data_IF_780823693573
#
_entry.id   IF_780823693573
#
_cell.length_a   1.000
_cell.length_b   1.000
_cell.length_c   1.000
_cell.angle_alpha   90.00
_cell.angle_beta   90.00
_cell.angle_gamma   90.00
#
_symmetry.space_group_name_H-M   'P 1'
#
loop_
_entity.id
_entity.type
_entity.pdbx_description
1 polymer ?
#
# COMPACT_ATOMS: atom_id res chain seq x y z
N UNK A 1 -3.42 -4.74 20.04
CA UNK A 1 -3.35 -5.59 19.07
C UNK A 1 -3.28 -6.99 19.59
N UNK A 2 -2.73 -7.32 21.05
CA UNK A 2 -2.28 -8.79 20.87
C UNK A 2 -3.05 -9.68 21.81
N UNK A 3 -4.08 -8.81 22.29
CA UNK A 3 -5.70 -9.42 22.68
C UNK A 3 -6.30 -9.65 21.63
N UNK A 4 -6.80 -8.99 20.35
CA UNK A 4 -7.58 -8.86 19.70
C UNK A 4 -6.73 -9.85 18.83
N UNK A 5 -5.43 -10.29 18.14
CA UNK A 5 -4.92 -11.29 17.54
C UNK A 5 -5.17 -12.58 18.02
N UNK A 6 -6.18 -12.90 19.25
CA UNK A 6 -6.55 -14.14 19.67
C UNK A 6 -7.90 -14.46 19.15
N UNK A 7 -8.66 -13.73 18.63
CA UNK A 7 -10.29 -13.86 18.02
C UNK A 7 -10.22 -14.48 16.45
N UNK A 8 -11.55 -14.75 16.49
CA UNK A 8 -11.61 -15.92 15.68
C UNK A 8 -11.81 -15.18 14.22
N UNK A 9 -11.63 -15.33 13.31
CA UNK A 9 -11.42 -14.76 12.29
C UNK A 9 -12.79 -14.53 11.75
N UNK A 10 -13.90 -14.56 12.01
CA UNK A 10 -15.60 -13.88 12.52
C UNK A 10 -15.28 -12.35 12.64
N UNK A 11 -14.83 -12.86 14.10
CA UNK A 11 -14.63 -11.35 14.93
C UNK A 11 -13.95 -10.32 14.41
N UNK A 12 -12.76 -11.23 14.05
CA UNK A 12 -11.90 -10.13 13.29
C UNK A 12 -12.17 -9.51 12.33
N UNK A 13 -13.18 -10.22 11.58
CA UNK A 13 -14.08 -9.03 10.06
C UNK A 13 -14.70 -8.46 10.67
N UNK A 14 -15.32 -8.31 11.87
CA UNK A 14 -15.73 -7.09 12.49
C UNK A 14 -14.97 -6.36 13.60
N UNK A 15 -13.66 -6.64 13.48
CA UNK A 15 -12.65 -5.65 13.97
C UNK A 15 -12.33 -4.47 12.99
N UNK A 16 -11.75 -5.45 11.85
CA UNK A 16 -11.31 -4.81 10.98
C UNK A 16 -12.61 -4.01 9.95
N UNK A 17 -13.20 -4.37 10.21
CA UNK A 17 -14.92 -3.38 9.09
C UNK A 17 -14.86 -2.15 10.40
N UNK A 18 -14.92 -2.01 11.74
CA UNK A 18 -14.94 -1.29 12.41
C UNK A 18 -13.78 -0.36 12.58
N UNK A 19 -12.36 -0.79 11.63
CA UNK A 19 -10.87 -0.11 11.35
C UNK A 19 -11.09 1.04 10.46
N UNK A 20 -11.83 0.52 9.26
CA UNK A 20 -11.92 1.01 8.24
C UNK A 20 -13.38 1.93 7.74
N UNK A 21 -14.30 2.02 8.22
CA UNK A 21 -15.34 2.68 8.97
C UNK A 21 -15.43 4.14 9.01
N UNK A 22 -14.17 4.33 9.76
CA UNK A 22 -14.19 5.80 9.29
C UNK A 22 -13.39 6.45 8.54
N UNK A 23 -12.48 5.46 7.59
CA UNK A 23 -11.79 5.96 6.01
C UNK A 23 -12.61 6.28 4.83
N UNK A 24 -14.45 5.91 5.64
CA UNK A 24 -15.48 5.99 4.23
C UNK A 24 -15.06 6.01 2.77
N UNK A 25 -13.87 4.73 2.85
CA UNK A 25 -13.55 4.28 1.88
C UNK A 25 -14.11 2.95 0.73
N UNK A 26 -15.11 2.76 1.42
CA UNK A 26 -15.92 1.38 0.64
C UNK A 26 -17.19 2.58 0.39
N UNK A 27 -18.20 2.18 -0.94
CA UNK A 27 -19.33 2.93 -1.40
C UNK A 27 -20.69 2.75 -0.37
N UNK A 28 -21.50 3.53 -0.27
CA UNK A 28 -22.30 3.60 0.39
C UNK A 28 -23.42 2.36 0.21
N UNK A 29 -23.61 1.76 -0.73
CA UNK A 29 -24.40 0.71 -1.44
C UNK A 29 -23.48 -0.29 -1.18
N UNK A 30 -21.98 -0.33 -0.64
CA UNK A 30 -21.39 -2.05 -0.22
C UNK A 30 -21.49 -2.04 1.15
N UNK A 31 -21.19 -0.93 2.06
CA UNK A 31 -21.41 -0.21 3.27
C UNK A 31 -22.69 -0.93 4.30
N UNK A 32 -23.86 -0.63 3.32
CA UNK A 32 -25.28 -1.09 3.68
C UNK A 32 -24.94 -2.54 3.57
N UNK A 33 -24.59 -3.14 2.54
CA UNK A 33 -24.11 -4.83 2.40
C UNK A 33 -23.43 -5.05 3.49
N UNK A 34 -22.10 -4.58 4.05
CA UNK A 34 -21.72 -4.53 4.93
C UNK A 34 -21.45 -4.79 6.12
N UNK A 35 -23.22 -4.41 6.28
CA UNK A 35 -23.26 -3.86 8.21
C UNK A 35 -24.67 -4.30 8.26
N UNK A 36 -25.44 -4.74 7.35
CA UNK A 36 -26.68 -4.98 7.16
C UNK A 36 -27.20 -6.79 6.92
N UNK A 37 -26.08 -6.83 6.21
CA UNK A 37 -26.33 -8.66 5.72
C UNK A 37 -25.87 -9.58 6.63
N UNK A 38 -27.25 -10.47 7.14
CA UNK A 38 -26.79 -11.21 8.44
C UNK A 38 -25.76 -12.36 7.42
N UNK A 39 -24.65 -12.19 6.92
CA UNK A 39 -24.10 -13.20 6.21
C UNK A 39 -22.61 -12.78 7.20
N UNK A 40 -21.52 -13.54 6.88
CA UNK A 40 -20.30 -13.42 7.82
C UNK A 40 -19.83 -12.50 7.05
N UNK A 41 -19.52 -11.24 7.74
CA UNK A 41 -18.51 -9.70 7.82
C UNK A 41 -17.12 -10.17 6.31
N UNK A 42 -16.72 -11.78 7.01
CA UNK A 42 -15.98 -12.12 6.21
C UNK A 42 -16.05 -12.70 4.68
N UNK A 43 -17.09 -12.76 4.45
CA UNK A 43 -17.60 -13.11 2.98
C UNK A 43 -17.06 -11.65 2.06
N UNK A 44 -17.40 -10.42 2.72
CA UNK A 44 -17.14 -9.06 1.86
C UNK A 44 -15.66 -9.08 1.69
N UNK A 45 -14.79 -9.19 2.63
CA UNK A 45 -13.27 -9.32 2.63
C UNK A 45 -12.82 -10.29 1.22
N UNK A 46 -13.86 -11.84 1.00
CA UNK A 46 -13.08 -12.72 -0.04
C UNK A 46 -13.64 -12.52 -0.97
N UNK A 47 -14.39 -11.45 -1.28
CA UNK A 47 -14.92 -10.97 -2.72
C UNK A 47 -13.74 -10.43 -3.72
N UNK A 48 -13.78 -11.82 -4.79
CA UNK A 48 -13.18 -11.51 -5.87
C UNK A 48 -12.99 -10.16 -6.50
N UNK A 49 -12.81 -9.25 -6.92
CA UNK A 49 -12.62 -7.71 -7.66
C UNK A 49 -12.63 -6.98 -6.13
N UNK A 50 -12.46 -7.11 -4.69
CA UNK A 50 -12.40 -5.87 -3.57
C UNK A 50 -12.20 -5.06 -3.95
N UNK A 51 -11.15 -4.68 -4.71
CA UNK A 51 -10.22 -3.34 -5.40
C UNK A 51 -11.43 -2.10 -6.28
N UNK A 52 -12.28 -3.19 -6.91
CA UNK A 52 -12.97 -2.03 -7.31
C UNK A 52 -14.62 -1.31 -6.25
N UNK A 53 -14.54 -2.22 -4.84
CA UNK A 53 -15.23 -1.52 -4.40
C UNK A 53 -14.42 -0.02 -2.95
N UNK A 54 -13.16 0.15 -3.27
CA UNK A 54 -12.47 1.02 -2.95
C UNK A 54 -12.35 2.11 -3.43
N UNK A 55 -13.22 2.95 -2.64
CA UNK A 55 -13.23 4.75 -3.35
C UNK A 55 -12.42 5.00 -3.60
N UNK A 56 -11.50 5.26 -4.77
CA UNK A 56 -10.40 6.33 -4.94
C UNK A 56 -9.93 7.56 -4.06
N UNK A 57 -11.48 7.97 -4.93
CA UNK A 57 -11.79 9.26 -4.49
C UNK A 57 -11.62 10.20 -2.93
N UNK A 58 -12.23 9.29 -2.28
CA UNK A 58 -12.58 8.89 -0.61
C UNK A 58 -11.05 8.85 -0.47
N UNK A 59 -10.60 7.28 -0.74
CA UNK A 59 -9.20 7.58 -0.25
C UNK A 59 -8.22 8.70 -0.15
N UNK A 60 -8.36 9.31 -1.30
CA UNK A 60 -7.66 10.47 -1.91
C UNK A 60 -7.72 11.74 -1.01
N UNK A 61 -8.87 12.22 -0.44
CA UNK A 61 -9.42 12.38 0.03
C UNK A 61 -8.68 12.91 1.23
N UNK A 62 -8.59 11.85 1.76
CA UNK A 62 -8.16 11.57 3.68
C UNK A 62 -6.93 12.33 4.01
N UNK A 63 -6.92 12.64 5.17
CA UNK A 63 -5.71 13.60 6.23
C UNK A 63 -4.69 12.99 6.10
N UNK A 64 -3.25 13.48 5.48
CA UNK A 64 -2.18 12.65 5.91
C UNK A 64 -1.88 11.42 6.87
N UNK A 65 -2.75 12.19 8.42
CA UNK A 65 -2.45 11.76 9.35
C UNK A 65 -3.27 10.45 9.08
N UNK A 66 -4.93 10.43 8.74
CA UNK A 66 -5.47 9.22 8.66
C UNK A 66 -4.76 8.24 7.77
N UNK A 67 -4.01 8.27 6.58
CA UNK A 67 -3.49 8.02 5.89
C UNK A 67 -2.46 6.81 6.14
N UNK A 68 -1.15 7.95 7.39
CA UNK A 68 -0.30 7.55 7.77
C UNK A 68 -0.77 6.17 9.16
N UNK A 69 -1.71 6.76 9.93
CA UNK A 69 -2.70 6.01 11.11
C UNK A 69 -3.29 4.93 10.15
N UNK A 70 -3.60 4.78 9.46
CA UNK A 70 -3.72 3.37 9.00
C UNK A 70 -3.07 2.37 8.24
N UNK A 71 -2.04 3.25 7.75
CA UNK A 71 -0.95 2.26 7.49
C UNK A 71 0.08 1.24 8.34
N UNK A 72 0.23 2.38 9.66
CA UNK A 72 0.80 1.63 10.62
C UNK A 72 -0.28 0.90 11.52
N UNK A 73 -1.29 0.95 11.38
CA UNK A 73 -1.83 -0.12 11.99
C UNK A 73 -2.17 -1.32 10.86
N UNK A 74 -1.82 -1.34 10.01
CA UNK A 74 -2.14 -2.60 8.65
C UNK A 74 -0.24 -3.16 9.00
N UNK A 75 0.57 -2.45 9.17
CA UNK A 75 1.56 -2.66 9.45
C UNK A 75 1.86 -3.72 10.73
N UNK A 76 0.95 -3.01 11.80
CA UNK A 76 1.40 -3.63 13.35
C UNK A 76 0.01 -4.74 12.90
N UNK A 77 -1.09 -4.70 12.59
CA UNK A 77 -1.77 -6.10 12.39
C UNK A 77 -0.52 -6.96 11.68
N UNK A 78 -0.09 -6.87 10.44
CA UNK A 78 1.01 -8.30 9.85
C UNK A 78 1.62 -8.78 10.71
N UNK A 79 2.07 -7.77 11.74
CA UNK A 79 3.22 -8.44 12.92
C UNK A 79 2.90 -9.11 13.70
N UNK A 80 0.99 -8.37 14.27
CA UNK A 80 1.12 -9.26 15.65
C UNK A 80 0.01 -10.64 15.42
N UNK A 81 -0.62 -10.85 14.24
CA UNK A 81 -1.56 -11.73 13.69
C UNK A 81 -0.85 -12.68 13.05
N UNK A 82 -0.84 -14.10 13.56
CA UNK A 82 -0.39 -15.08 12.80
C UNK A 82 -0.75 -15.03 11.31
N UNK A 83 -0.47 -15.91 10.65
CA UNK A 83 -0.75 -15.77 9.29
C UNK A 83 -2.38 -16.71 9.00
N UNK A 84 -2.85 -17.50 9.46
CA UNK A 84 -4.56 -17.70 9.13
C UNK A 84 -5.14 -16.77 10.05
N UNK A 85 -5.25 -16.17 10.37
CA UNK A 85 -6.05 -14.75 10.83
C UNK A 85 -5.91 -13.49 9.81
N UNK A 86 -4.63 -13.45 9.20
CA UNK A 86 -4.71 -12.15 8.22
C UNK A 86 -4.92 -12.58 6.66
N UNK A 87 -4.85 -13.55 6.66
CA UNK A 87 -4.62 -14.47 5.41
C UNK A 87 -5.80 -14.01 4.23
N UNK A 88 -7.10 -14.33 4.90
CA UNK A 88 -8.58 -13.52 4.57
C UNK A 88 -9.10 -12.23 4.39
N UNK A 89 -8.02 -11.28 4.49
CA UNK A 89 -8.11 -10.33 4.72
C UNK A 89 -6.69 -9.23 3.63
N UNK A 90 -6.22 -10.04 3.04
CA UNK A 90 -4.82 -9.57 2.76
C UNK A 90 -5.16 -8.77 1.74
N UNK A 91 -5.83 -9.20 0.42
CA UNK A 91 -6.04 -8.36 -0.49
C UNK A 91 -6.90 -7.65 -0.42
N UNK A 92 -7.52 -6.81 0.31
CA UNK A 92 -8.21 -6.00 1.43
C UNK A 92 -7.19 -4.75 1.69
N UNK A 93 -6.01 -5.65 2.38
CA UNK A 93 -5.35 -4.44 3.32
C UNK A 93 -4.39 -4.16 2.16
N UNK A 94 -3.65 -5.19 1.09
CA UNK A 94 -2.76 -4.85 0.32
C UNK A 94 -3.67 -3.75 -1.26
N UNK A 95 -5.10 -3.96 -1.26
CA UNK A 95 -5.38 -3.12 -2.44
C UNK A 95 -5.66 -1.37 -1.64
N UNK A 96 -5.74 -1.71 -0.23
CA UNK A 96 -5.94 -0.40 0.28
C UNK A 96 -4.10 0.24 0.40
N UNK A 97 -3.56 -0.23 0.69
CA UNK A 97 -2.06 -0.24 0.44
C UNK A 97 -1.37 -0.02 -1.08
N UNK A 98 -1.89 -0.40 -2.14
CA UNK A 98 -1.40 0.29 -3.40
C UNK A 98 -2.14 1.11 -3.95
N UNK A 99 -3.40 1.67 -3.55
CA UNK A 99 -4.00 2.46 -4.15
C UNK A 99 -3.58 4.19 -3.47
N UNK A 100 -3.10 3.90 -1.71
CA UNK A 100 -2.45 4.75 -1.54
C UNK A 100 -1.24 4.68 -1.92
N UNK A 101 -0.63 3.84 -2.28
CA UNK A 101 1.20 4.43 -3.35
C UNK A 101 1.10 4.65 -4.34
N UNK A 102 -0.14 4.63 -5.05
CA UNK A 102 -0.22 5.61 -6.71
C UNK A 102 -0.66 6.79 -6.45
N UNK A 103 -1.81 7.22 -5.02
CA UNK A 103 -1.51 8.31 -5.01
C UNK A 103 -0.64 8.96 -4.38
N UNK A 104 0.63 8.12 -4.36
CA UNK A 104 1.96 9.48 -3.81
C UNK A 104 2.89 8.98 -4.65
N UNK A 105 2.57 8.34 -5.82
CA UNK A 105 3.46 8.47 -7.52
C UNK A 105 3.28 10.09 -7.62
N UNK A 106 4.39 11.20 -7.51
CA UNK A 106 4.43 12.12 -8.43
C UNK A 106 4.79 11.79 -9.89
N UNK A 107 3.71 13.33 -10.80
CA UNK A 107 4.39 12.97 -12.11
C UNK A 107 5.68 13.81 -12.22
N UNK A 108 6.61 13.30 -12.11
CA UNK A 108 7.65 13.73 -12.22
C UNK A 108 8.46 14.72 -13.27
N UNK A 109 7.27 14.86 -14.01
CA UNK A 109 7.25 15.15 -15.20
C UNK A 109 7.65 16.83 -15.01
N UNK A 110 7.17 17.36 -14.15
CA UNK A 110 6.35 18.28 -14.30
C UNK A 110 6.71 19.97 -13.42
N UNK A 111 8.09 19.62 -12.89
CA UNK A 111 8.66 20.57 -11.85
C UNK A 111 10.32 20.55 -11.94
N UNK A 112 11.12 20.38 -13.19
CA UNK A 112 12.30 20.24 -13.65
C UNK A 112 12.33 21.71 -14.48
N UNK A 113 11.65 22.47 -14.21
CA UNK A 113 11.65 24.25 -14.45
C UNK A 113 11.51 24.98 -13.31
N UNK A 114 12.31 25.13 -12.24
CA UNK A 114 12.22 26.36 -11.73
C UNK A 114 13.65 26.83 -11.69
N UNK A 115 13.44 27.53 -13.00
CA UNK A 115 14.66 28.58 -12.94
C UNK A 115 15.31 29.29 -11.17
N UNK A 116 16.29 29.38 -11.10
CA UNK A 116 16.81 30.00 -9.65
C UNK A 116 16.46 31.42 -10.02
N UNK A 117 16.24 31.93 -8.89
CA UNK A 117 15.95 33.26 -8.04
C UNK A 117 14.31 33.47 -7.53
N UNK A 118 13.45 33.04 -6.82
CA UNK A 118 12.95 34.29 -6.30
C UNK A 118 12.72 33.84 -4.82
N UNK A 119 13.31 34.40 -4.09
CA UNK A 119 12.83 34.69 -2.79
C UNK A 119 12.09 33.81 -1.95
N UNK A 120 12.25 32.88 -0.97
CA UNK A 120 12.32 32.89 0.66
C UNK A 120 10.59 33.02 0.96
N UNK A 121 9.18 32.21 1.02
CA UNK A 121 8.50 32.19 1.91
C UNK A 121 7.57 31.21 1.60
N UNK A 122 7.72 30.33 1.18
CA UNK A 122 6.66 28.72 0.77
C UNK A 122 7.66 27.72 0.83
N UNK A 123 9.02 27.58 1.23
CA UNK A 123 9.78 26.46 1.25
C UNK A 123 9.17 25.47 2.17
N UNK A 124 9.08 26.32 3.65
CA UNK A 124 8.59 24.93 4.71
C UNK A 124 7.76 23.88 4.31
N UNK A 125 6.62 24.45 3.63
CA UNK A 125 5.43 23.83 3.78
C UNK A 125 5.41 23.18 2.16
N UNK A 126 6.22 23.24 1.48
CA UNK A 126 6.68 22.82 0.00
C UNK A 126 7.40 21.43 0.17
N UNK A 127 7.97 21.59 1.61
CA UNK A 127 9.51 20.88 1.68
C UNK A 127 8.63 19.78 2.61
N UNK A 128 7.79 20.19 3.78
CA UNK A 128 6.75 19.48 4.83
C UNK A 128 5.96 18.22 3.98
N UNK A 129 5.51 18.87 2.92
CA UNK A 129 4.44 18.04 2.08
C UNK A 129 5.47 17.16 1.57
N UNK A 130 6.19 17.18 0.78
CA UNK A 130 7.54 16.34 -0.07
C UNK A 130 7.98 15.36 0.47
N UNK A 131 8.52 15.29 2.05
CA UNK A 131 8.66 14.66 3.24
C UNK A 131 7.41 13.65 3.44
N UNK A 132 6.48 14.14 3.95
CA UNK A 132 5.48 13.01 4.30
C UNK A 132 4.97 12.20 3.10
N UNK A 133 5.11 12.93 1.99
CA UNK A 133 4.79 11.90 0.22
C UNK A 133 5.77 10.82 0.46
N UNK A 134 7.04 11.14 0.52
CA UNK A 134 8.33 10.09 0.64
C UNK A 134 7.91 9.17 1.84
N UNK A 135 7.72 9.64 2.87
CA UNK A 135 7.70 8.45 3.81
C UNK A 135 6.66 7.69 3.66
N UNK A 136 5.24 8.21 3.45
CA UNK A 136 4.09 7.43 2.57
C UNK A 136 4.41 6.43 2.37
N UNK A 137 5.16 6.90 0.94
CA UNK A 137 5.51 6.10 0.01
C UNK A 137 6.32 4.74 0.45
N UNK A 138 7.33 5.14 1.33
CA UNK A 138 8.28 3.98 1.82
C UNK A 138 7.16 3.09 3.11
N UNK A 139 6.31 3.57 3.73
CA UNK A 139 5.88 2.68 4.30
C UNK A 139 5.04 1.92 3.95
N UNK A 140 4.23 2.46 2.51
CA UNK A 140 3.57 1.30 1.70
C UNK A 140 4.73 0.43 1.15
N UNK A 141 5.61 0.65 0.48
CA UNK A 141 6.70 -0.14 0.12
C UNK A 141 7.14 -1.15 1.44
N UNK A 142 7.14 -0.80 2.30
CA UNK A 142 7.56 -1.88 3.25
C UNK A 142 6.81 -2.59 3.64
N UNK A 143 5.14 -2.17 3.92
CA UNK A 143 4.21 -3.20 3.96
C UNK A 143 4.23 -3.90 2.77
N UNK A 144 4.09 -3.68 1.77
CA UNK A 144 4.35 -4.79 0.63
C UNK A 144 5.22 -5.84 0.79
N UNK A 145 6.74 -4.59 0.89
CA UNK A 145 7.82 -5.98 0.99
C UNK A 145 7.88 -6.85 2.02
N UNK A 146 7.26 -6.49 3.33
CA UNK A 146 6.69 -7.65 4.07
C UNK A 146 5.66 -8.66 4.31
N UNK A 147 4.62 -8.34 3.21
CA UNK A 147 3.66 -9.06 2.86
C UNK A 147 4.35 -10.37 2.04
N UNK A 148 4.89 -9.90 0.93
CA UNK A 148 5.57 -11.05 -0.03
C UNK A 148 6.46 -11.55 0.69
N UNK A 149 7.39 -11.22 1.55
CA UNK A 149 8.63 -12.37 2.42
C UNK A 149 7.55 -12.94 3.60
N UNK A 150 6.51 -12.84 4.36
CA UNK A 150 5.85 -13.38 5.17
C UNK A 150 4.81 -14.50 4.42
N UNK A 151 4.14 -14.37 3.39
CA UNK A 151 3.21 -14.94 2.68
C UNK A 151 3.89 -15.57 1.57
N UNK A 152 4.71 -16.67 1.16
CA UNK A 152 5.38 -17.03 0.09
C UNK A 152 4.55 -17.03 -1.35
N UNK A 153 3.60 -17.72 -1.02
CA UNK A 153 2.52 -18.52 -2.22
C UNK A 153 1.02 -16.94 -1.91
N UNK A 154 1.88 -15.30 -1.92
CA UNK A 154 0.59 -14.45 -2.01
C UNK A 154 0.36 -14.18 -3.29
N UNK A 155 -0.66 -14.88 -4.17
CA UNK A 155 -0.68 -13.79 -5.49
C UNK A 155 -1.82 -12.60 -5.24
N UNK A 156 -1.34 -11.27 -4.84
CA UNK A 156 -2.11 -10.49 -5.23
C UNK A 156 -2.61 -9.73 -6.08
N UNK A 157 -2.94 -10.94 -7.45
CA UNK A 157 -3.04 -10.59 -8.86
C UNK A 157 -3.24 -9.83 -9.63
N UNK A 158 -3.51 -9.64 -11.22
CA UNK A 158 -2.77 -8.86 -11.94
C UNK A 158 -3.24 -7.52 -11.71
N UNK A 159 -4.32 -7.10 -11.23
CA UNK A 159 -4.84 -5.54 -10.44
C UNK A 159 -4.33 -4.94 -10.05
N UNK A 160 -3.59 -5.40 -9.08
CA UNK A 160 -2.33 -5.20 -8.15
C UNK A 160 -1.38 -4.93 -8.40
N UNK A 161 -1.08 -5.45 -9.61
CA UNK A 161 0.65 -5.46 -9.99
C UNK A 161 0.40 -4.24 -11.06
N UNK A 162 -0.74 -4.16 -11.65
CA UNK A 162 -0.76 -3.52 -12.89
C UNK A 162 -1.13 -1.65 -12.29
N UNK A 163 -1.28 -1.36 -10.61
CA UNK A 163 -1.14 -0.56 -10.01
C UNK A 163 0.14 -0.48 -9.45
N UNK A 164 0.66 -1.10 -9.14
CA UNK A 164 2.04 -1.35 -8.01
C UNK A 164 3.25 -1.12 -9.07
N UNK A 165 3.45 -1.54 -10.42
CA UNK A 165 4.44 -0.56 -11.40
C UNK A 165 4.46 0.58 -11.85
N UNK A 166 3.64 0.72 -12.47
CA UNK A 166 3.14 2.39 -12.50
C UNK A 166 3.63 2.84 -11.44
N UNK A 167 3.28 2.95 -10.17
CA UNK A 167 3.62 3.75 -9.17
C UNK A 167 4.87 4.01 -8.56
N UNK A 168 5.82 2.84 -8.65
CA UNK A 168 7.37 2.33 -8.48
C UNK A 168 8.10 2.85 -9.71
N UNK A 169 7.74 3.10 -11.08
CA UNK A 169 7.94 3.13 -11.99
C UNK A 169 9.67 4.88 -12.00
N UNK A 170 8.87 5.66 -11.43
CA UNK A 170 9.86 6.87 -11.37
C UNK A 170 11.11 6.60 -10.15
N UNK A 171 10.56 5.73 -9.07
CA UNK A 171 11.60 5.58 -8.59
C UNK A 171 12.54 4.36 -9.06
N UNK A 172 12.56 3.19 -9.80
CA UNK A 172 12.35 2.41 -10.67
C UNK A 172 14.31 3.21 -11.72
N UNK A 173 13.51 4.52 -12.00
CA UNK A 173 14.19 5.04 -12.76
C UNK A 173 15.47 6.09 -12.35
N UNK A 174 15.19 5.95 -10.88
CA UNK A 174 16.52 6.89 -9.90
C UNK A 174 17.31 5.81 -9.32
N UNK A 175 16.94 4.54 -9.18
CA UNK A 175 17.10 3.56 -8.41
C UNK A 175 19.02 3.42 -8.63
N UNK A 176 19.19 3.40 -9.59
CA UNK A 176 20.80 3.37 -9.95
C UNK A 176 21.21 4.25 -9.58
N UNK A 177 20.83 5.68 -8.94
CA UNK A 177 21.29 6.85 -8.75
C UNK A 177 21.36 6.92 -6.90
N UNK A 178 19.86 6.37 -6.53
CA UNK A 178 19.82 6.21 -5.11
C UNK A 178 20.74 5.19 -4.59
N UNK A 179 20.99 4.11 -5.11
CA UNK A 179 21.67 2.84 -4.63
C UNK A 179 23.26 2.74 -4.57
N UNK A 180 23.87 4.27 -5.03
CA UNK A 180 25.31 4.77 -4.93
C UNK A 180 25.60 5.43 -3.35
N UNK A 181 24.01 5.82 -2.94
CA UNK A 181 24.05 7.09 -2.03
C UNK A 181 23.66 6.30 -0.56
N UNK A 182 23.33 4.97 -0.61
CA UNK A 182 23.24 4.46 0.48
C UNK A 182 23.35 3.20 1.44
N UNK A 183 23.78 3.54 2.67
CA UNK A 183 24.21 2.27 3.52
C UNK A 183 23.37 1.38 3.72
N UNK A 184 22.11 0.97 3.71
CA UNK A 184 20.62 0.69 3.67
C UNK A 184 19.82 0.14 2.33
N UNK A 185 19.32 -0.87 1.87
CA UNK A 185 18.57 -1.10 0.79
C UNK A 185 17.24 -0.13 0.91
N UNK A 186 16.87 0.08 -0.05
CA UNK A 186 15.83 0.52 -0.33
C UNK A 186 14.64 -0.20 0.06
N UNK A 187 13.57 0.20 0.58
CA UNK A 187 12.10 -0.23 0.88
C UNK A 187 11.47 -1.26 -0.69
N UNK A 188 11.90 0.10 -1.79
CA UNK A 188 12.04 -0.64 -3.37
C UNK A 188 12.52 -1.73 -3.45
N UNK A 189 14.05 -2.23 -3.36
CA UNK A 189 14.97 -2.74 -3.59
C UNK A 189 14.53 -4.02 -2.40
N UNK A 190 13.76 -4.37 -1.19
CA UNK A 190 13.08 -5.31 -0.31
C UNK A 190 11.66 -5.64 -0.92
N UNK A 191 11.05 -5.12 -1.89
CA UNK A 191 10.07 -5.46 -2.59
C UNK A 191 10.46 -6.41 -3.80
N UNK A 192 11.30 -5.91 -4.74
CA UNK A 192 12.38 -6.52 -5.45
C UNK A 192 12.80 -7.74 -5.11
N UNK A 193 13.36 -7.74 -4.45
CA UNK A 193 14.18 -9.28 -3.63
C UNK A 193 13.33 -10.08 -3.18
N UNK A 194 11.86 -9.59 -2.32
CA UNK A 194 10.79 -10.47 -1.90
C UNK A 194 10.24 -11.28 -3.25
N UNK A 195 10.12 -10.34 -4.24
CA UNK A 195 9.26 -11.02 -5.35
C UNK A 195 10.12 -11.98 -6.37
N UNK A 196 11.63 -11.46 -6.47
CA UNK A 196 12.54 -13.03 -7.14
C UNK A 196 12.30 -14.05 -6.65
N UNK A 197 12.14 -14.11 -4.84
CA UNK A 197 11.87 -15.09 -4.25
C UNK A 197 10.69 -16.59 -5.21
N UNK A 198 9.96 -15.11 -5.59
CA UNK A 198 8.78 -16.67 -6.20
C UNK A 198 8.74 -16.61 -7.68
N UNK A 199 8.65 -17.90 -8.06
CA UNK A 199 8.38 -18.14 -9.57
C UNK A 199 7.33 -17.04 -10.00
N UNK A 200 6.60 -16.80 -9.97
CA UNK A 200 5.30 -16.04 -10.24
C UNK A 200 5.71 -14.82 -10.68
N UNK A 201 5.88 -13.65 -9.74
CA UNK A 201 6.14 -12.74 -9.19
C UNK A 201 7.63 -11.88 -10.23
N UNK A 202 8.86 -12.87 -10.21
CA UNK A 202 9.78 -12.53 -10.82
C UNK A 202 9.68 -12.36 -12.43
N UNK A 203 8.69 -13.12 -12.66
CA UNK A 203 8.45 -12.60 -14.77
C UNK A 203 8.05 -11.52 -14.71
N UNK A 204 7.34 -10.44 -13.71
CA UNK A 204 6.87 -9.00 -13.61
C UNK A 204 8.47 -8.54 -13.86
N UNK A 205 9.61 -9.12 -12.58
CA UNK A 205 10.64 -8.35 -12.79
C UNK A 205 11.38 -8.34 -14.22
N UNK A 206 11.43 -9.50 -14.97
CA UNK A 206 12.09 -9.70 -16.14
C UNK A 206 11.58 -8.37 -16.96
N UNK A 207 10.30 -8.14 -17.30
CA UNK A 207 9.34 -7.18 -18.12
C UNK A 207 10.03 -5.90 -17.89
N UNK A 208 10.62 -5.68 -16.58
CA UNK A 208 11.42 -4.11 -16.85
C UNK A 208 12.62 -4.05 -17.09
N UNK A 209 12.90 -3.57 -18.03
CA UNK A 209 14.39 -3.82 -18.53
C UNK A 209 15.42 -2.93 -17.71
N UNK A 210 14.77 -1.82 -17.51
CA UNK A 210 15.60 -1.30 -16.28
C UNK A 210 16.23 -2.11 -15.22
N UNK A 211 15.63 -2.75 -14.79
CA UNK A 211 16.36 -3.81 -13.80
C UNK A 211 17.24 -4.53 -14.41
N UNK A 212 16.99 -5.30 -15.40
CA UNK A 212 17.88 -6.43 -15.78
C UNK A 212 19.74 -5.24 -15.81
N UNK A 213 20.06 -6.06 -14.66
CA UNK A 213 21.82 -5.67 -14.66
C UNK A 213 22.87 -6.20 -15.70
#
# INVERSE_FOLDING_TARGET
>A
LGVISQLDVNELALFFALLIKPLNIISEETTDLFWSSGKSSLDHFQKSNFLKYINVDALSNLSWKMKSGFLHVIQHILEVFDEFHVRPFLDFFMGCVVRLLVNYAPNIDQDMSIDKETVSTNNDQAGTSLKQFKELRSLCLKIISRVLEKYEDCDLGSEFWDLFFPAVNPLIKSFKQEGSSSEKPSSLFSCFLSMSKSRNLVTFLCREESLLF
#
